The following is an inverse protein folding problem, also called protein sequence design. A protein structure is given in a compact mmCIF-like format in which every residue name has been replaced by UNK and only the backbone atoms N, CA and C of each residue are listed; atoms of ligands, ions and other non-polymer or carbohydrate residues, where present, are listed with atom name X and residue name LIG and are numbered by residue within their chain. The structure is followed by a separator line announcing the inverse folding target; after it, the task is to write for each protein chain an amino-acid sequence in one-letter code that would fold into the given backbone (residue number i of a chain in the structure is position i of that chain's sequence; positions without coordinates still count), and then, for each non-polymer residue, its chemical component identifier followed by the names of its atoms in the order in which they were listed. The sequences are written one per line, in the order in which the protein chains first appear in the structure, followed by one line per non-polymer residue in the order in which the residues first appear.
data_IF_290399632031
#
_entry.id   IF_290399632031
#
_cell.length_a   1.000
_cell.length_b   1.000
_cell.length_c   1.000
_cell.angle_alpha   90.00
_cell.angle_beta   90.00
_cell.angle_gamma   90.00
#
_symmetry.space_group_name_H-M   'P 1'
#
loop_
_entity.id
_entity.type
_entity.pdbx_description
1 polymer ?
#
# COMPACT_ATOMS: atom_id res chain seq x y z
N UNK A 1 -49.94 14.75 -14.58
CA UNK A 1 -49.76 13.49 -14.38
C UNK A 1 -48.05 13.65 -14.98
N UNK A 2 -47.34 13.50 -13.92
CA UNK A 2 -46.01 13.54 -14.12
C UNK A 2 -45.04 14.71 -12.81
N UNK A 3 -44.90 14.29 -11.55
CA UNK A 3 -43.77 14.76 -10.52
C UNK A 3 -42.66 14.30 -11.35
N UNK A 4 -41.64 15.24 -10.66
CA UNK A 4 -40.62 15.34 -11.13
C UNK A 4 -39.76 15.28 -9.99
N UNK A 5 -39.39 14.24 -9.01
CA UNK A 5 -38.87 14.23 -7.66
C UNK A 5 -37.41 14.78 -8.46
N UNK A 6 -36.97 15.86 -7.84
CA UNK A 6 -35.11 15.72 -7.66
C UNK A 6 -34.85 15.84 -6.56
N UNK A 7 -34.47 14.33 -6.11
CA UNK A 7 -33.86 14.28 -4.78
C UNK A 7 -32.91 14.62 -4.74
N UNK A 8 -31.59 15.58 -4.09
CA UNK A 8 -30.68 16.04 -4.16
C UNK A 8 -29.46 15.22 -3.97
N UNK A 9 -29.05 14.05 -4.93
CA UNK A 9 -27.84 13.55 -4.41
C UNK A 9 -26.52 14.15 -3.28
N UNK A 10 -26.37 13.27 -2.35
CA UNK A 10 -25.31 13.87 -1.20
C UNK A 10 -24.00 13.28 -2.38
N UNK A 11 -23.00 14.97 -1.87
CA UNK A 11 -21.88 14.54 -2.87
C UNK A 11 -20.44 16.03 -1.81
N UNK A 12 -19.61 15.37 -2.33
CA UNK A 12 -18.14 15.65 -1.66
C UNK A 12 -17.59 16.31 -2.69
N UNK A 13 -16.77 17.42 -2.57
CA UNK A 13 -15.59 18.16 -3.25
C UNK A 13 -14.46 17.70 -2.73
N UNK A 14 -13.08 17.71 -3.23
CA UNK A 14 -11.56 17.79 -2.83
C UNK A 14 -11.08 18.93 -3.33
N UNK A 15 -10.31 19.92 -3.48
CA UNK A 15 -9.27 20.46 -3.85
C UNK A 15 -8.24 19.38 -3.62
N UNK A 16 -7.09 20.07 -4.97
CA UNK A 16 -5.71 19.66 -4.93
C UNK A 16 -4.96 19.58 -4.27
N UNK A 17 -4.87 20.75 -2.65
CA UNK A 17 -4.27 20.61 -1.64
C UNK A 17 -4.40 19.72 -0.58
N UNK A 18 -5.77 19.07 -0.88
CA UNK A 18 -6.29 19.07 0.20
C UNK A 18 -6.77 16.67 0.22
N UNK A 19 -5.82 16.31 0.94
CA UNK A 19 -6.02 14.63 1.02
C UNK A 19 -7.50 14.08 1.65
N UNK A 20 -8.21 14.57 2.37
CA UNK A 20 -9.39 14.68 2.63
C UNK A 20 -10.91 15.82 2.36
N UNK A 21 -12.12 15.53 2.89
CA UNK A 21 -12.52 16.43 2.19
C UNK A 21 -13.09 16.96 3.70
N UNK A 22 -13.31 18.41 3.06
CA UNK A 22 -14.32 19.21 4.64
C UNK A 22 -15.39 18.76 4.76
N UNK A 23 -16.22 17.96 4.37
CA UNK A 23 -17.22 17.12 4.81
C UNK A 23 -16.64 15.76 5.46
N UNK A 24 -17.39 15.64 6.68
CA UNK A 24 -16.34 14.37 7.10
C UNK A 24 -18.10 12.87 6.72
N UNK A 25 -18.35 13.58 6.21
CA UNK A 25 -19.57 12.12 5.84
C UNK A 25 -20.01 12.46 4.86
N UNK A 26 -20.50 11.64 3.70
CA UNK A 26 -20.86 11.59 2.49
C UNK A 26 -22.96 11.55 2.59
N UNK A 27 -22.83 10.48 3.36
CA UNK A 27 -24.34 9.92 3.65
C UNK A 27 -24.26 9.90 5.53
N UNK A 28 -24.92 10.01 6.13
CA UNK A 28 -25.07 9.90 7.89
C UNK A 28 -25.40 8.26 7.64
N UNK A 29 -24.79 7.93 8.83
CA UNK A 29 -25.26 5.90 8.71
C UNK A 29 -26.31 5.87 8.88
N UNK A 30 -27.15 6.94 9.63
CA UNK A 30 -28.69 6.10 9.94
C UNK A 30 -29.55 6.87 8.72
N UNK A 31 -28.67 7.60 7.89
CA UNK A 31 -29.62 7.65 6.46
C UNK A 31 -29.11 6.93 5.45
N UNK A 32 -28.46 6.10 5.57
CA UNK A 32 -27.83 4.66 4.53
C UNK A 32 -28.79 4.00 4.90
N UNK A 33 -29.01 3.42 6.39
CA UNK A 33 -29.61 2.48 7.23
C UNK A 33 -31.35 2.60 6.96
N UNK A 34 -31.83 3.61 6.97
CA UNK A 34 -33.13 3.37 6.86
C UNK A 34 -33.78 2.81 5.97
N UNK A 35 -34.62 2.13 6.10
CA UNK A 35 -35.06 0.89 5.66
C UNK A 35 -36.21 1.86 4.53
N UNK A 36 -35.98 2.68 4.49
CA UNK A 36 -36.79 3.26 2.76
C UNK A 36 -35.27 3.99 2.36
N UNK A 37 -34.44 3.75 2.07
CA UNK A 37 -33.31 3.90 1.47
C UNK A 37 -32.87 3.97 0.29
N UNK A 38 -32.56 4.36 -0.69
CA UNK A 38 -32.60 3.58 -2.10
C UNK A 38 -30.98 3.41 -2.13
N UNK A 39 -30.07 3.42 -1.07
CA UNK A 39 -29.04 3.48 -1.21
C UNK A 39 -27.81 2.10 -0.62
N UNK A 40 -29.04 0.95 0.09
CA UNK A 40 -28.80 -0.02 0.12
C UNK A 40 -29.70 -0.83 -0.96
N UNK A 41 -28.98 -1.95 -1.99
CA UNK A 41 -29.38 -3.00 -2.31
C UNK A 41 -28.92 -4.01 -2.52
N UNK A 42 -29.24 -4.68 -1.58
CA UNK A 42 -29.11 -6.62 -1.47
C UNK A 42 -27.31 -6.45 -0.49
N UNK A 43 -27.28 -5.35 0.48
CA UNK A 43 -26.16 -5.47 1.36
C UNK A 43 -25.20 -4.25 0.47
N UNK A 44 -25.76 -4.18 -0.74
CA UNK A 44 -24.36 -3.41 -1.91
C UNK A 44 -24.74 -1.98 -1.95
N UNK A 45 -24.13 -1.24 -1.49
CA UNK A 45 -23.78 0.31 -1.96
C UNK A 45 -22.90 0.44 -2.94
N UNK A 46 -23.50 1.49 -4.05
CA UNK A 46 -23.06 2.22 -5.32
C UNK A 46 -22.34 3.61 -5.03
N UNK A 47 -21.03 3.99 -5.08
CA UNK A 47 -20.34 5.31 -5.08
C UNK A 47 -20.04 5.66 -6.08
N UNK A 48 -20.40 6.69 -6.77
CA UNK A 48 -20.17 7.76 -7.84
C UNK A 48 -19.03 8.92 -7.71
N UNK A 49 -17.93 9.08 -7.86
CA UNK A 49 -17.09 9.57 -7.88
C UNK A 49 -17.29 10.80 -9.15
N UNK A 50 -17.05 12.01 -9.24
CA UNK A 50 -17.23 12.88 -10.13
C UNK A 50 -15.96 13.24 -10.14
N UNK A 51 -14.90 13.51 -11.15
CA UNK A 51 -13.85 14.00 -10.93
C UNK A 51 -13.81 15.75 -12.20
N UNK A 52 -13.79 16.78 -11.11
CA UNK A 52 -14.21 17.86 -12.26
C UNK A 52 -12.94 18.50 -13.11
N UNK A 53 -11.64 18.28 -12.71
CA UNK A 53 -10.69 18.89 -13.04
C UNK A 53 -9.59 18.22 -12.24
N UNK A 54 -8.90 17.17 -13.15
CA UNK A 54 -7.73 16.55 -13.17
C UNK A 54 -6.37 17.83 -13.87
N UNK A 55 -5.53 18.14 -13.06
CA UNK A 55 -4.40 18.43 -13.24
C UNK A 55 -3.45 17.78 -13.72
N UNK A 56 -3.06 17.52 -14.64
CA UNK A 56 -1.95 16.21 -15.08
C UNK A 56 -0.66 17.45 -14.81
N UNK A 57 0.40 17.22 -14.29
CA UNK A 57 1.16 18.44 -14.10
C UNK A 57 2.26 17.32 -14.96
N UNK A 58 2.37 17.68 -16.31
CA UNK A 58 3.53 17.57 -17.30
C UNK A 58 4.92 18.28 -17.00
N UNK A 59 5.86 17.64 -17.11
CA UNK A 59 7.03 18.15 -16.34
C UNK A 59 7.72 18.99 -17.19
N UNK A 60 7.44 19.18 -18.82
CA UNK A 60 7.33 20.54 -19.42
C UNK A 60 6.53 21.83 -19.27
N UNK A 61 7.54 22.89 -18.64
CA UNK A 61 7.28 24.07 -18.29
C UNK A 61 6.73 24.71 -20.29
N UNK A 62 5.74 24.62 -20.79
CA UNK A 62 5.06 25.51 -21.87
C UNK A 62 3.84 26.50 -21.24
N UNK A 63 3.96 27.98 -20.92
CA UNK A 63 2.76 28.63 -21.15
C UNK A 63 1.85 28.01 -21.81
N UNK A 64 0.46 27.53 -21.24
CA UNK A 64 -0.77 27.05 -22.10
C UNK A 64 -1.74 28.33 -22.02
N UNK A 65 -1.97 29.01 -22.92
CA UNK A 65 -2.87 29.87 -23.76
C UNK A 65 -4.63 29.22 -22.40
N UNK A 66 -5.24 29.56 -21.90
CA UNK A 66 -6.27 28.37 -21.44
C UNK A 66 -7.20 28.84 -22.81
N UNK A 67 -7.64 27.92 -23.32
CA UNK A 67 -9.01 28.54 -24.35
C UNK A 67 -9.82 27.34 -23.30
N UNK A 68 -11.30 27.88 -23.37
CA UNK A 68 -12.64 27.12 -22.74
C UNK A 68 -12.78 25.84 -23.13
N UNK A 69 -12.12 24.58 -22.92
CA UNK A 69 -12.42 23.42 -23.53
C UNK A 69 -13.29 22.89 -23.30
N UNK A 70 -14.68 22.04 -23.84
CA UNK A 70 -15.65 21.46 -23.05
C UNK A 70 -15.42 20.32 -22.05
N UNK A 71 -15.45 20.48 -20.79
CA UNK A 71 -15.46 19.61 -19.93
C UNK A 71 -16.17 17.84 -20.09
N UNK A 72 -14.64 17.21 -20.49
CA UNK A 72 -14.49 16.01 -20.92
C UNK A 72 -15.10 15.30 -19.63
N UNK A 73 -16.26 14.88 -19.67
CA UNK A 73 -16.45 13.64 -18.71
C UNK A 73 -15.91 12.58 -18.67
N UNK A 74 -14.72 11.96 -18.02
CA UNK A 74 -13.85 10.64 -17.96
C UNK A 74 -14.61 9.85 -17.16
N UNK A 75 -15.43 8.97 -17.25
CA UNK A 75 -15.55 7.89 -16.76
C UNK A 75 -14.72 7.09 -16.23
N UNK A 76 -14.14 6.82 -14.91
CA UNK A 76 -12.79 6.41 -14.19
C UNK A 76 -13.45 5.04 -13.73
N UNK A 77 -13.57 3.89 -14.64
CA UNK A 77 -13.80 2.72 -13.95
C UNK A 77 -12.55 1.81 -13.04
N UNK A 78 -13.16 1.65 -11.54
CA UNK A 78 -12.08 1.29 -10.83
C UNK A 78 -12.51 -0.32 -11.28
N UNK A 79 -12.03 -0.69 -12.30
CA UNK A 79 -11.85 -2.70 -12.14
C UNK A 79 -10.89 -2.59 -11.35
N UNK A 80 -11.49 -3.98 -10.25
CA UNK A 80 -10.64 -4.80 -9.62
C UNK A 80 -9.72 -5.62 -10.03
N UNK A 81 -8.85 -5.19 -11.31
CA UNK A 81 -7.43 -5.59 -11.47
C UNK A 81 -7.31 -7.26 -10.52
N UNK A 82 -7.23 -8.11 -10.75
CA UNK A 82 -6.85 -9.29 -10.47
C UNK A 82 -5.76 -8.88 -9.43
N UNK A 83 -5.96 -9.45 -7.97
CA UNK A 83 -4.59 -9.15 -7.14
C UNK A 83 -3.91 -9.97 -7.06
N UNK A 84 -2.69 -9.48 -7.54
CA UNK A 84 -1.09 -10.00 -7.93
C UNK A 84 -0.75 -10.55 -6.32
N UNK A 85 -0.61 -12.19 -5.94
CA UNK A 85 0.09 -12.12 -5.02
C UNK A 85 1.27 -12.71 -5.42
N UNK A 86 2.61 -13.04 -4.03
CA UNK A 86 3.26 -13.75 -4.01
C UNK A 86 3.86 -13.69 -2.87
N UNK A 87 4.82 -15.11 -2.66
CA UNK A 87 5.75 -15.25 -1.44
C UNK A 87 7.23 -14.94 -1.31
N UNK A 88 7.82 -14.69 -0.39
CA UNK A 88 9.19 -14.89 -0.47
C UNK A 88 9.98 -15.12 1.05
N UNK A 89 10.54 -16.74 0.78
CA UNK A 89 11.51 -16.43 1.88
C UNK A 89 12.89 -16.56 2.52
N UNK A 90 13.55 -15.85 2.85
CA UNK A 90 15.01 -15.62 3.35
C UNK A 90 15.46 -16.58 4.59
N UNK A 91 16.23 -17.64 4.07
CA UNK A 91 17.14 -17.57 5.65
C UNK A 91 19.19 -17.26 5.62
N UNK A 92 19.11 -17.46 6.70
CA UNK A 92 20.00 -16.59 7.10
C UNK A 92 20.88 -17.53 7.88
N UNK A 93 22.08 -18.17 8.24
CA UNK A 93 22.78 -19.18 9.21
C UNK A 93 23.19 -18.26 10.48
N UNK A 94 24.00 -17.44 9.92
CA UNK A 94 24.80 -16.61 10.78
C UNK A 94 24.45 -15.38 11.96
N UNK A 95 23.20 -15.07 12.00
CA UNK A 95 22.31 -13.47 12.31
C UNK A 95 23.02 -12.70 13.27
N UNK A 96 23.91 -14.26 14.51
CA UNK A 96 24.15 -13.36 15.35
C UNK A 96 25.73 -12.95 15.63
N UNK A 97 26.10 -13.37 14.27
CA UNK A 97 27.49 -12.02 13.82
C UNK A 97 27.34 -11.14 13.19
N UNK A 98 26.01 -10.82 13.02
CA UNK A 98 25.63 -10.03 12.02
C UNK A 98 25.65 -8.43 12.48
N UNK A 99 26.89 -7.45 12.25
CA UNK A 99 26.95 -6.14 13.28
C UNK A 99 26.31 -4.83 12.21
N UNK A 100 26.35 -5.00 10.75
CA UNK A 100 25.72 -4.16 9.80
C UNK A 100 24.20 -4.60 9.23
N UNK A 101 23.36 -3.76 8.48
CA UNK A 101 22.76 -4.27 8.03
C UNK A 101 22.96 -5.22 6.35
N UNK A 102 21.88 -5.94 6.02
CA UNK A 102 22.09 -6.93 5.21
C UNK A 102 20.80 -6.90 4.37
N UNK A 103 20.71 -7.21 3.15
CA UNK A 103 19.86 -7.53 2.04
C UNK A 103 19.79 -9.05 1.77
N UNK A 104 18.18 -9.03 1.47
CA UNK A 104 18.33 -10.75 0.95
C UNK A 104 18.70 -10.52 -0.83
N UNK A 105 18.71 -11.54 -1.20
CA UNK A 105 18.98 -11.66 -2.69
C UNK A 105 17.44 -10.80 -3.30
N UNK A 106 17.66 -10.64 -4.33
CA UNK A 106 16.34 -9.62 -5.49
C UNK A 106 15.06 -11.22 -6.03
N UNK A 107 14.22 -11.03 -5.90
CA UNK A 107 13.09 -12.06 -5.94
C UNK A 107 11.77 -10.89 -6.74
N UNK A 108 11.15 -11.61 -7.32
CA UNK A 108 10.01 -11.19 -8.36
C UNK A 108 8.85 -11.52 -8.22
N UNK A 109 7.92 -10.29 -7.89
CA UNK A 109 6.19 -10.61 -7.45
C UNK A 109 5.80 -9.49 -8.61
N UNK A 110 4.60 -9.72 -9.26
CA UNK A 110 4.21 -8.62 -10.36
C UNK A 110 4.51 -8.04 -11.27
N UNK A 111 6.00 -8.64 -11.49
CA UNK A 111 6.47 -8.24 -12.73
C UNK A 111 7.62 -7.12 -12.17
N UNK A 112 7.85 -6.80 -10.67
CA UNK A 112 8.44 -5.96 -9.83
C UNK A 112 9.66 -7.09 -9.02
N UNK A 113 10.97 -6.07 -8.85
CA UNK A 113 11.64 -7.18 -8.42
C UNK A 113 12.15 -6.53 -6.91
N UNK A 114 11.77 -6.77 -5.67
CA UNK A 114 11.60 -6.95 -4.63
C UNK A 114 12.78 -7.46 -3.68
N UNK A 115 13.37 -6.55 -2.23
CA UNK A 115 14.10 -7.07 -1.75
C UNK A 115 14.32 -6.80 -0.44
N UNK A 116 14.46 -8.04 0.78
CA UNK A 116 14.12 -7.34 2.22
C UNK A 116 15.96 -6.22 2.56
N UNK A 117 15.73 -5.78 3.33
CA UNK A 117 16.72 -5.10 3.86
C UNK A 117 16.04 -5.38 5.08
N UNK A 118 17.39 -5.72 6.09
CA UNK A 118 17.29 -6.19 7.63
C UNK A 118 18.45 -5.41 8.54
N UNK A 119 18.02 -4.75 9.02
CA UNK A 119 19.16 -3.99 10.34
C UNK A 119 19.21 -4.74 11.67
N UNK A 120 20.14 -5.68 12.00
CA UNK A 120 19.67 -6.48 12.86
C UNK A 120 20.03 -6.06 14.19
N UNK A 121 20.53 -4.88 14.58
CA UNK A 121 20.76 -4.37 15.53
C UNK A 121 20.19 -3.06 15.80
N UNK A 122 19.51 -2.87 14.71
CA UNK A 122 17.79 -1.80 14.40
C UNK A 122 18.79 -0.76 13.90
N UNK A 123 18.47 0.02 13.73
CA UNK A 123 18.31 1.72 12.97
C UNK A 123 17.95 3.15 13.19
N UNK A 124 18.53 4.02 12.91
CA UNK A 124 18.03 5.44 13.30
C UNK A 124 16.99 5.64 14.01
N UNK A 125 15.70 5.09 14.05
CA UNK A 125 14.73 5.25 14.81
C UNK A 125 14.65 4.61 15.89
N UNK A 126 15.09 2.92 16.08
CA UNK A 126 15.22 1.99 16.95
C UNK A 126 16.80 1.92 17.57
N UNK A 127 16.84 0.94 18.53
CA UNK A 127 18.37 0.85 18.53
C UNK A 127 18.13 -0.77 19.43
N UNK A 128 16.53 -0.55 19.85
CA UNK A 128 16.67 -2.08 20.97
C UNK A 128 15.86 -3.04 20.50
N UNK A 129 15.08 -3.26 18.63
CA UNK A 129 14.56 -3.74 18.10
C UNK A 129 15.78 -4.19 16.76
N UNK A 130 14.70 -5.26 16.12
CA UNK A 130 15.33 -5.49 14.54
C UNK A 130 14.95 -4.76 13.57
N UNK A 131 15.14 -4.21 12.70
CA UNK A 131 14.23 -3.13 11.62
C UNK A 131 14.36 -4.48 10.24
N UNK A 132 13.14 -4.14 10.17
CA UNK A 132 12.56 -4.62 9.14
C UNK A 132 11.78 -4.31 7.75
N UNK A 133 12.61 -4.11 6.36
CA UNK A 133 12.25 -3.53 5.56
C UNK A 133 12.30 -3.85 3.97
N UNK A 134 10.93 -3.65 3.36
CA UNK A 134 10.57 -3.91 1.68
C UNK A 134 11.00 -3.03 0.98
N UNK A 135 12.01 -3.65 0.05
CA UNK A 135 12.35 -2.79 -0.72
C UNK A 135 12.29 -2.77 -2.13
N UNK A 136 11.75 -1.88 -3.37
CA UNK A 136 11.99 -2.18 -4.69
C UNK A 136 13.32 -1.81 -5.26
N UNK A 137 13.99 -2.78 -5.85
CA UNK A 137 15.30 -3.22 -6.59
C UNK A 137 15.44 -1.77 -7.32
N UNK A 138 14.80 -1.59 -8.43
CA UNK A 138 14.75 -0.64 -9.21
C UNK A 138 13.30 0.40 -9.23
N UNK A 139 13.37 1.35 -8.44
CA UNK A 139 12.16 2.50 -8.36
C UNK A 139 12.16 3.57 -9.44
N UNK A 140 13.22 3.56 -10.18
CA UNK A 140 13.52 4.27 -11.54
C UNK A 140 12.45 3.64 -12.43
N UNK A 141 11.96 2.37 -12.28
CA UNK A 141 11.24 1.94 -13.69
C UNK A 141 9.51 1.89 -13.06
N UNK A 142 9.51 2.61 -11.87
CA UNK A 142 7.71 3.43 -11.82
C UNK A 142 7.84 4.63 -12.07
N UNK A 143 6.55 4.38 -13.51
CA UNK A 143 6.76 6.12 -13.93
C UNK A 143 6.40 7.21 -12.61
N UNK A 144 7.21 8.00 -12.58
CA UNK A 144 7.09 9.43 -11.30
C UNK A 144 5.87 9.86 -10.98
N UNK A 145 4.97 9.35 -11.90
CA UNK A 145 3.54 9.58 -11.62
C UNK A 145 2.59 8.78 -11.30
N UNK A 146 3.35 7.35 -10.66
CA UNK A 146 2.92 5.83 -10.44
C UNK A 146 2.75 5.50 -9.45
N UNK A 147 1.74 5.33 -8.62
CA UNK A 147 1.39 4.62 -7.09
C UNK A 147 1.27 3.48 -7.33
N UNK A 148 1.80 2.22 -6.53
CA UNK A 148 1.53 0.96 -6.65
C UNK A 148 1.16 1.01 -5.39
N UNK A 149 0.12 0.09 -5.12
CA UNK A 149 -0.36 -0.04 -3.59
C UNK A 149 -0.47 -1.75 -3.20
N UNK A 150 0.16 -1.75 -2.51
CA UNK A 150 0.51 -3.24 -1.96
C UNK A 150 0.11 -3.13 -0.21
N UNK A 151 -0.18 -4.71 -0.19
CA UNK A 151 -0.54 -4.88 1.59
C UNK A 151 0.92 -6.34 1.18
N UNK A 152 1.45 -5.78 2.76
CA UNK A 152 2.82 -6.72 2.48
C UNK A 152 2.44 -7.61 3.91
N UNK A 153 2.64 -8.64 4.13
CA UNK A 153 2.97 -9.25 5.71
C UNK A 153 4.32 -9.56 5.70
N UNK A 154 5.29 -9.13 6.79
CA UNK A 154 6.52 -9.72 6.96
C UNK A 154 6.46 -10.58 8.13
N UNK A 155 7.02 -11.39 7.87
CA UNK A 155 7.33 -12.54 9.44
C UNK A 155 8.89 -13.03 9.92
N UNK A 156 9.06 -12.99 10.95
CA UNK A 156 10.21 -14.07 11.28
C UNK A 156 9.72 -15.17 12.23
N UNK A 157 10.29 -16.26 11.19
CA UNK A 157 9.38 -17.75 11.57
C UNK A 157 10.10 -18.19 13.46
N UNK A 158 9.33 -18.74 14.23
CA UNK A 158 9.34 -18.95 15.27
C UNK A 158 9.63 -20.92 14.17
N UNK A 159 10.82 -21.20 14.61
CA UNK A 159 11.38 -22.20 14.02
C UNK A 159 10.80 -23.79 15.00
N UNK A 160 9.89 -23.37 16.59
CA UNK A 160 10.16 -24.40 17.24
C UNK A 160 8.20 -24.70 17.64
N UNK A 161 7.50 -23.49 17.74
CA UNK A 161 6.54 -23.26 18.35
C UNK A 161 5.29 -23.05 17.29
N UNK A 162 5.93 -22.58 15.96
CA UNK A 162 5.14 -22.05 15.25
C UNK A 162 4.62 -20.38 15.40
N UNK A 163 5.08 -19.90 17.02
CA UNK A 163 4.71 -18.59 17.09
C UNK A 163 5.20 -17.45 16.32
N UNK A 164 5.15 -17.52 14.97
CA UNK A 164 5.66 -16.05 14.75
C UNK A 164 5.44 -14.77 15.18
N UNK A 165 6.45 -14.07 14.57
CA UNK A 165 6.51 -12.67 15.22
C UNK A 165 5.98 -12.08 13.30
N UNK A 166 4.78 -11.48 13.56
CA UNK A 166 4.14 -11.01 12.15
C UNK A 166 3.22 -9.80 11.99
N UNK A 167 4.27 -8.98 11.72
CA UNK A 167 3.55 -7.08 11.01
C UNK A 167 2.92 -7.50 9.36
N UNK A 168 2.22 -6.25 9.62
CA UNK A 168 1.16 -6.54 8.20
C UNK A 168 1.10 -4.85 8.42
N UNK A 169 0.98 -4.64 6.95
CA UNK A 169 0.95 -3.39 6.64
C UNK A 169 0.35 -3.15 4.97
N UNK A 170 -0.52 -2.04 4.63
CA UNK A 170 -0.25 -1.23 3.72
C UNK A 170 -0.15 -0.49 2.93
N UNK A 171 0.69 0.07 2.51
CA UNK A 171 0.68 1.50 1.76
C UNK A 171 1.06 1.68 -0.30
N UNK A 172 1.65 2.64 -0.45
CA UNK A 172 1.89 2.94 -2.06
C UNK A 172 3.08 3.38 -1.98
N UNK A 173 3.74 2.85 -3.15
CA UNK A 173 5.01 2.88 -3.37
C UNK A 173 5.19 4.05 -4.26
N UNK A 174 5.63 5.69 -4.17
CA UNK A 174 5.35 6.66 -5.03
C UNK A 174 6.43 7.75 -4.30
N UNK A 175 8.20 7.00 -5.14
CA UNK A 175 9.02 7.92 -4.86
C UNK A 175 10.24 7.60 -3.88
N UNK A 176 9.15 6.32 -2.89
CA UNK A 176 9.80 6.14 -1.81
C UNK A 176 10.65 5.18 -2.17
N UNK A 177 12.14 4.68 -1.42
CA UNK A 177 12.58 3.14 -1.53
C UNK A 177 11.93 2.31 -1.22
N UNK A 178 11.28 2.39 0.08
CA UNK A 178 11.56 1.43 1.24
C UNK A 178 10.16 1.09 2.01
N UNK A 179 9.74 0.15 2.40
CA UNK A 179 8.98 0.59 3.39
C UNK A 179 8.77 -0.11 4.38
N UNK A 180 8.39 -0.34 5.57
CA UNK A 180 8.37 -1.24 6.77
C UNK A 180 8.20 -0.85 8.13
N UNK A 181 9.66 -2.07 9.23
CA UNK A 181 9.30 -1.31 10.84
C UNK A 181 10.29 -1.35 11.31
N UNK A 182 10.73 -0.18 11.82
CA UNK A 182 12.20 0.16 12.54
C UNK A 182 11.51 -0.50 13.88
N UNK A 183 11.27 -1.16 14.47
CA UNK A 183 10.85 -1.73 15.69
C UNK A 183 9.70 -3.06 15.50
N UNK A 184 10.49 -3.77 14.57
CA UNK A 184 9.70 -5.06 14.07
C UNK A 184 9.47 -6.09 15.07
N UNK A 185 10.96 -6.43 16.05
CA UNK A 185 11.28 -7.47 16.82
C UNK A 185 12.18 -6.70 17.96
N UNK A 186 11.66 -6.88 19.63
CA UNK A 186 12.55 -6.56 20.35
C UNK A 186 14.14 -7.56 20.24
N UNK A 187 14.98 -6.99 20.44
CA UNK A 187 16.48 -7.92 20.36
C UNK A 187 15.48 -8.51 21.59
N UNK A 188 15.90 -8.68 22.78
CA UNK A 188 15.54 -9.33 23.44
C UNK A 188 14.80 -10.39 23.59
N UNK A 189 13.48 -10.31 22.81
CA UNK A 189 12.69 -11.19 22.75
C UNK A 189 13.36 -12.24 21.03
N UNK A 190 13.82 -11.78 20.06
CA UNK A 190 14.47 -12.25 19.32
C UNK A 190 15.73 -12.90 19.57
N UNK A 191 16.62 -12.81 20.57
CA UNK A 191 17.60 -13.73 21.03
C UNK A 191 17.34 -14.45 22.12
N UNK A 192 15.79 -14.52 22.49
CA UNK A 192 15.65 -15.49 23.81
C UNK A 192 15.65 -16.92 23.44
N UNK A 193 16.58 -17.60 23.62
CA UNK A 193 16.41 -19.26 22.71
C UNK A 193 14.87 -19.76 23.29
N UNK A 194 14.20 -19.59 24.13
CA UNK A 194 12.82 -20.35 24.24
C UNK A 194 11.64 -19.70 23.61
N UNK A 195 12.04 -19.08 22.80
CA UNK A 195 11.21 -17.79 21.74
C UNK A 195 11.52 -18.88 19.87
N UNK A 196 12.07 -19.53 19.94
CA UNK A 196 12.55 -20.59 18.81
C UNK A 196 12.82 -19.45 17.39
N UNK A 197 12.75 -18.48 17.67
CA UNK A 197 13.19 -17.39 16.16
C UNK A 197 14.61 -17.37 15.89
N UNK A 198 15.57 -17.81 16.71
CA UNK A 198 17.12 -18.13 16.20
C UNK A 198 17.42 -19.99 16.42
N UNK A 199 17.50 -20.42 15.83
CA UNK A 199 17.96 -21.85 16.10
C UNK A 199 19.39 -22.27 15.65
N UNK A 200 20.08 -22.19 16.23
CA UNK A 200 21.72 -22.20 15.75
C UNK A 200 21.88 -21.18 15.16
N UNK A 201 21.66 -20.15 15.72
CA UNK A 201 22.34 -18.61 14.89
C UNK A 201 21.31 -18.42 13.74
N UNK A 202 20.13 -19.62 12.93
CA UNK A 202 19.52 -18.91 12.07
C UNK A 202 18.47 -18.68 11.90
N UNK A 203 18.04 -17.60 11.50
CA UNK A 203 16.98 -17.01 11.52
C UNK A 203 16.51 -17.00 9.66
N UNK A 204 14.60 -17.30 9.63
CA UNK A 204 14.03 -17.33 8.59
C UNK A 204 13.51 -16.47 8.40
N UNK A 205 13.05 -15.44 7.51
CA UNK A 205 11.98 -14.25 7.29
C UNK A 205 10.93 -14.51 6.52
N UNK A 206 10.09 -14.45 6.44
CA UNK A 206 9.08 -14.73 5.40
C UNK A 206 8.41 -13.28 4.97
N UNK A 207 8.05 -13.26 3.63
CA UNK A 207 7.46 -11.89 3.14
C UNK A 207 6.27 -12.45 2.28
N UNK A 208 5.08 -11.93 2.21
CA UNK A 208 3.94 -12.01 1.63
C UNK A 208 3.42 -10.98 1.42
N UNK A 209 3.28 -10.60 -0.01
CA UNK A 209 3.15 -9.25 -0.57
C UNK A 209 1.71 -9.65 -1.82
N UNK A 210 0.95 -8.83 -1.87
CA UNK A 210 -0.16 -8.42 -2.11
C UNK A 210 -0.24 -7.10 -3.26
N UNK A 211 -0.29 -7.20 -4.40
CA UNK A 211 -0.35 -5.74 -5.14
C UNK A 211 -1.90 -5.70 -5.62
N UNK A 212 -1.92 -4.64 -4.98
CA UNK A 212 -4.01 -4.20 -4.93
C UNK A 212 -3.95 -3.63 -6.22
N UNK A 213 -3.36 -2.56 -6.90
CA UNK A 213 -3.42 -1.87 -7.88
C UNK A 213 -1.92 -0.97 -8.20
N UNK A 214 -1.64 -0.95 -9.34
CA UNK A 214 -1.00 -0.02 -10.07
C UNK A 214 -1.71 1.30 -10.97
N UNK A 215 -1.46 2.70 -10.86
CA UNK A 215 -1.79 3.32 -11.39
C UNK A 215 -1.30 3.46 -12.50
N UNK A 216 -1.37 2.18 -13.90
CA UNK A 216 -0.71 2.37 -15.42
C UNK A 216 -1.03 3.40 -15.73
N UNK A 217 -0.65 4.61 -16.35
CA UNK A 217 -0.99 5.17 -17.39
C UNK A 217 -0.87 4.03 -18.75
N UNK A 218 -2.51 3.98 -19.19
CA UNK A 218 -2.68 2.86 -20.19
C UNK A 218 -2.45 3.64 -22.02
N UNK A 219 -0.86 3.27 -22.20
CA UNK A 219 -0.68 3.01 -23.45
C UNK A 219 -1.16 1.48 -24.30
N UNK A 220 -2.23 1.41 -24.19
CA UNK A 220 -2.90 0.02 -24.86
C UNK A 220 -2.92 0.57 -26.47
N UNK A 221 -2.38 0.14 -27.20
CA UNK A 221 -2.07 0.15 -28.63
C UNK A 221 -3.62 -0.02 -29.48
#
# INVERSE_FOLDING_TARGET
MGNSCVTGAPSCSFNVKKTHSEKLCMIPLEELLKSSSDFLIDDSCVFGVRILKAALSSPEKKPVVVSKKPITEQKLFLQKKELIKGAYTWTMDNYLDLKHPVVSSAFEIGGHKWYINMHPLGDQYSTKSLSLYLHLHDPSKLPSESGMMIEVTLSIVDQEHEKHNIQQGRFTFAGKNGWGWSNFIPLKTLNDPSKGYLVGSKCIVKADITIIGSSNNGASA
#
